data_IF_157813089473
#
_entry.id   IF_157813089473
#
_cell.length_a   1.000
_cell.length_b   1.000
_cell.length_c   1.000
_cell.angle_alpha   90.00
_cell.angle_beta   90.00
_cell.angle_gamma   90.00
#
_symmetry.space_group_name_H-M   'P 1'
#
loop_
_entity.id
_entity.type
_entity.pdbx_description
1 polymer ?
#
# COMPACT_ATOMS: atom_id res chain seq x y z
N UNK A 1 -26.33 -19.97 15.71
CA UNK A 1 -25.42 -18.95 14.73
C UNK A 1 -25.00 -19.63 13.85
N UNK A 2 -23.96 -20.03 13.82
CA UNK A 2 -22.65 -20.43 13.60
C UNK A 2 -23.34 -21.79 11.66
N UNK A 3 -24.70 -22.09 12.57
CA UNK A 3 -24.85 -23.56 11.43
C UNK A 3 -25.47 -22.75 9.86
N UNK A 4 -26.40 -21.52 10.26
CA UNK A 4 -26.90 -20.79 9.27
C UNK A 4 -25.97 -19.85 8.36
N UNK A 5 -24.78 -19.50 9.10
CA UNK A 5 -23.42 -19.25 7.75
C UNK A 5 -23.09 -20.51 6.72
N UNK A 6 -22.90 -21.04 7.28
CA UNK A 6 -22.17 -22.57 6.17
C UNK A 6 -23.34 -23.46 5.31
N UNK A 7 -24.74 -23.12 5.35
CA UNK A 7 -25.68 -23.25 4.97
C UNK A 7 -25.72 -22.12 3.36
N UNK A 8 -25.51 -20.93 3.81
CA UNK A 8 -25.46 -19.82 2.64
C UNK A 8 -24.43 -19.71 1.81
N UNK A 9 -23.23 -20.62 2.09
CA UNK A 9 -21.71 -20.60 1.48
C UNK A 9 -22.47 -22.01 0.14
N UNK A 10 -23.26 -22.78 0.39
CA UNK A 10 -23.70 -23.90 -0.26
C UNK A 10 -24.78 -23.33 -1.21
N UNK A 11 -25.23 -22.49 -1.02
CA UNK A 11 -26.41 -22.10 -2.44
C UNK A 11 -25.99 -20.94 -3.24
N UNK A 12 -24.60 -20.38 -3.30
CA UNK A 12 -24.06 -18.92 -4.17
C UNK A 12 -22.53 -19.30 -4.07
N UNK A 13 -22.30 -20.05 -4.74
CA UNK A 13 -21.00 -20.54 -4.96
C UNK A 13 -20.02 -18.93 -5.51
N UNK A 14 -20.65 -18.26 -6.00
CA UNK A 14 -20.14 -16.48 -6.70
C UNK A 14 -20.58 -15.12 -5.50
N UNK A 15 -20.99 -15.64 -4.62
CA UNK A 15 -20.40 -14.73 -3.93
C UNK A 15 -19.24 -14.75 -3.11
N UNK A 16 -18.21 -13.00 -3.95
CA UNK A 16 -17.03 -12.70 -3.79
C UNK A 16 -16.65 -13.50 -1.88
N UNK A 17 -15.70 -14.20 -1.62
CA UNK A 17 -15.30 -14.70 -0.31
C UNK A 17 -14.25 -13.33 0.05
N UNK A 18 -14.98 -12.14 0.62
CA UNK A 18 -14.38 -11.11 1.60
C UNK A 18 -13.92 -11.98 2.31
N UNK A 19 -12.65 -12.10 1.80
CA UNK A 19 -11.18 -12.56 3.41
C UNK A 19 -11.17 -11.24 3.70
N UNK A 20 -11.74 -11.39 5.10
CA UNK A 20 -11.76 -10.26 6.39
C UNK A 20 -10.12 -9.73 5.88
N UNK A 21 -10.60 -8.57 5.37
CA UNK A 21 -9.15 -7.78 5.27
C UNK A 21 -8.03 -7.89 6.42
N UNK A 22 -6.32 -8.12 6.67
CA UNK A 22 -5.94 -8.27 7.72
C UNK A 22 -5.30 -7.08 8.04
N UNK A 23 -5.59 -6.15 7.05
CA UNK A 23 -5.24 -4.38 7.38
C UNK A 23 -6.65 -4.12 7.94
N UNK A 24 -7.22 -4.15 7.73
CA UNK A 24 -8.98 -3.86 7.92
C UNK A 24 -9.08 -4.17 9.56
N UNK A 25 -8.57 -5.35 9.91
CA UNK A 25 -8.51 -6.26 11.05
C UNK A 25 -7.17 -5.80 12.35
N UNK A 26 -6.40 -5.27 11.71
CA UNK A 26 -5.05 -4.21 12.53
C UNK A 26 -5.80 -3.35 12.73
N UNK A 27 -6.79 -2.54 12.06
CA UNK A 27 -7.06 -1.17 12.71
C UNK A 27 -8.70 -1.44 12.95
N UNK A 28 -9.12 -2.65 13.25
CA UNK A 28 -10.52 -2.91 14.58
C UNK A 28 -10.09 -2.07 15.60
N UNK A 29 -11.48 -2.15 16.17
CA UNK A 29 -11.54 -1.31 17.64
C UNK A 29 -11.02 -2.07 18.46
N UNK A 30 -11.09 -3.73 18.69
CA UNK A 30 -10.87 -4.66 19.32
C UNK A 30 -9.15 -5.04 19.86
N UNK A 31 -8.61 -4.90 18.55
CA UNK A 31 -7.36 -5.41 17.86
C UNK A 31 -6.64 -3.67 18.67
N UNK A 32 -7.22 -2.31 18.48
CA UNK A 32 -6.78 -0.77 19.13
C UNK A 32 -6.78 -1.33 20.59
N UNK A 33 -7.82 -1.82 21.29
CA UNK A 33 -8.02 -1.90 22.52
C UNK A 33 -6.86 -2.95 23.31
N UNK A 34 -6.68 -3.92 22.78
CA UNK A 34 -5.64 -5.22 22.74
C UNK A 34 -4.18 -4.44 22.72
N UNK A 35 -3.98 -3.62 21.43
CA UNK A 35 -2.55 -3.04 21.31
C UNK A 35 -2.73 -1.92 22.44
N UNK A 36 -3.76 -1.76 22.86
CA UNK A 36 -3.80 -0.31 23.95
C UNK A 36 -3.20 -0.65 25.70
N UNK A 37 -3.64 -1.95 25.89
CA UNK A 37 -3.34 -2.89 26.98
C UNK A 37 -1.90 -3.46 26.95
N UNK A 38 -1.63 -3.86 25.69
CA UNK A 38 -0.12 -4.15 25.39
C UNK A 38 0.80 -2.86 25.88
N UNK A 39 0.96 -1.81 25.19
CA UNK A 39 1.46 -0.32 25.46
C UNK A 39 1.64 -0.06 26.63
N UNK A 40 0.55 -0.77 27.88
CA UNK A 40 0.28 0.12 28.84
C UNK A 40 0.86 -1.13 29.69
N UNK A 41 0.80 -2.62 29.28
CA UNK A 41 1.43 -3.49 29.71
C UNK A 41 3.15 -3.30 29.61
N UNK A 42 3.63 -2.89 28.90
CA UNK A 42 4.57 -2.51 28.33
C UNK A 42 5.26 -1.95 29.33
N UNK A 43 4.83 -0.24 28.84
CA UNK A 43 5.14 0.77 30.18
C UNK A 43 5.40 0.22 31.66
N UNK A 44 4.14 -0.56 32.08
CA UNK A 44 4.42 -0.98 33.56
C UNK A 44 5.76 -1.98 33.68
N UNK A 45 5.89 -2.90 33.00
CA UNK A 45 7.06 -4.33 32.89
C UNK A 45 8.19 -3.22 32.95
N UNK A 46 8.58 -1.73 31.74
CA UNK A 46 9.59 -1.56 32.18
C UNK A 46 9.85 -0.72 33.09
N UNK A 47 9.08 0.15 33.85
CA UNK A 47 8.79 0.58 35.50
C UNK A 47 9.20 -0.06 36.28
N UNK A 48 8.63 -1.60 36.34
CA UNK A 48 9.04 -2.04 37.09
C UNK A 48 10.16 -2.89 37.36
N UNK A 49 10.96 -3.10 35.90
CA UNK A 49 12.46 -3.65 35.66
C UNK A 49 13.29 -2.58 36.73
N UNK A 50 13.05 -0.82 36.44
CA UNK A 50 13.76 -0.34 37.30
C UNK A 50 13.20 0.45 38.04
N UNK A 51 12.18 -0.37 39.17
CA UNK A 51 11.67 -0.61 40.11
C UNK A 51 11.30 0.86 40.52
N UNK A 52 10.56 1.53 40.04
CA UNK A 52 9.20 2.83 39.39
C UNK A 52 8.15 2.12 40.12
N UNK A 53 7.62 1.22 39.91
CA UNK A 53 6.02 0.60 40.54
C UNK A 53 6.73 -0.96 40.98
N UNK A 54 6.14 -1.49 42.23
CA UNK A 54 5.86 -3.01 42.33
C UNK A 54 5.92 -3.69 41.26
N UNK A 55 6.78 -5.41 40.86
CA UNK A 55 6.11 -5.98 40.18
C UNK A 55 5.70 -6.74 39.89
N UNK A 56 4.59 -6.85 41.18
CA UNK A 56 3.27 -7.23 40.87
C UNK A 56 2.22 -6.81 40.63
N UNK A 57 2.46 -5.73 40.48
CA UNK A 57 1.15 -5.16 40.25
C UNK A 57 1.72 -5.01 38.33
N UNK A 58 2.69 -4.57 38.06
CA UNK A 58 3.00 -5.46 36.35
C UNK A 58 2.75 -6.58 35.79
N UNK A 59 2.99 -7.49 36.57
CA UNK A 59 2.69 -8.91 36.57
C UNK A 59 0.35 -9.06 36.18
N UNK A 60 0.21 -8.00 37.27
CA UNK A 60 -1.49 -8.68 37.19
C UNK A 60 -1.87 -7.73 35.90
N UNK A 61 -1.16 -6.61 35.50
CA UNK A 61 -1.67 -5.77 34.46
C UNK A 61 -1.35 -7.09 32.97
N UNK A 62 0.01 -7.77 32.38
CA UNK A 62 0.27 -8.70 31.82
C UNK A 62 -0.94 -10.01 32.22
N UNK A 63 -1.01 -10.45 33.34
CA UNK A 63 -2.47 -11.37 33.08
C UNK A 63 -3.90 -11.09 33.05
N UNK A 64 -4.12 -9.41 32.89
CA UNK A 64 -5.35 -9.22 32.52
C UNK A 64 -5.53 -8.65 31.38
N UNK A 65 -4.53 -8.53 30.66
CA UNK A 65 -4.22 -7.40 29.37
C UNK A 65 -5.02 -8.69 28.13
N UNK A 66 -6.06 -8.85 28.32
CA UNK A 66 -7.09 -9.78 27.40
C UNK A 66 -8.29 -9.04 26.91
N UNK A 67 -8.83 -9.15 25.94
CA UNK A 67 -9.58 -8.20 24.85
C UNK A 67 -11.11 -8.42 25.89
N UNK A 68 -11.26 -9.71 26.54
CA UNK A 68 -12.62 -9.87 27.18
C UNK A 68 -12.73 -8.88 28.35
N UNK A 69 -11.64 -8.19 28.24
CA UNK A 69 -11.39 -7.04 30.05
C UNK A 69 -11.50 -5.80 29.37
N UNK A 70 -11.54 -5.65 28.03
CA UNK A 70 -11.38 -4.43 26.86
C UNK A 70 -12.30 -4.02 26.21
N UNK A 71 -14.13 -4.63 26.20
CA UNK A 71 -14.69 -5.16 25.35
C UNK A 71 -15.07 -3.52 24.73
N UNK A 72 -15.15 -2.78 23.28
CA UNK A 72 -15.00 -1.95 22.51
C UNK A 72 -16.84 -1.77 23.26
N UNK A 73 -17.60 -1.76 22.92
CA UNK A 73 -19.07 -1.45 23.53
C UNK A 73 -18.81 -0.85 25.40
N UNK A 74 -18.27 -1.64 25.85
CA UNK A 74 -17.83 -0.62 27.15
C UNK A 74 -17.25 0.40 27.56
N UNK A 75 -16.47 0.14 26.32
CA UNK A 75 -15.45 1.79 25.78
C UNK A 75 -16.70 2.91 25.85
N UNK A 76 -17.15 2.41 24.62
CA UNK A 76 -18.16 3.28 24.27
C UNK A 76 -19.03 4.31 25.61
N UNK A 77 -19.47 2.92 26.08
CA UNK A 77 -21.01 3.70 27.26
C UNK A 77 -19.55 3.94 28.42
N UNK A 78 -18.34 3.57 28.81
CA UNK A 78 -18.25 4.28 29.34
C UNK A 78 -17.30 6.36 28.66
N UNK A 79 -17.15 5.81 27.68
CA UNK A 79 -16.99 6.93 26.72
C UNK A 79 -17.74 7.69 26.97
N UNK A 80 -19.07 7.87 26.80
CA UNK A 80 -20.47 8.89 27.07
C UNK A 80 -20.43 9.33 28.26
N UNK A 81 -19.80 8.74 29.17
CA UNK A 81 -19.91 9.32 30.98
C UNK A 81 -18.45 10.11 30.39
N UNK A 82 -17.72 10.08 30.35
CA UNK A 82 -16.02 10.97 30.58
C UNK A 82 -15.82 11.72 29.47
N UNK A 83 -16.23 11.15 28.25
CA UNK A 83 -15.87 12.63 26.63
C UNK A 83 -14.40 12.47 26.87
N UNK A 84 -13.74 11.18 27.41
CA UNK A 84 -12.20 11.29 26.95
C UNK A 84 -11.93 10.12 26.69
N UNK A 85 -11.28 9.26 25.57
CA UNK A 85 -11.23 8.09 25.15
C UNK A 85 -10.30 6.98 25.82
N UNK A 86 -8.68 7.55 26.19
CA UNK A 86 -8.39 6.78 27.08
C UNK A 86 -8.48 6.64 28.49
N UNK A 87 -8.96 7.74 28.98
CA UNK A 87 -9.55 7.51 30.31
C UNK A 87 -10.42 6.52 30.06
N UNK A 88 -11.92 6.27 29.58
CA UNK A 88 -12.75 5.46 29.32
C UNK A 88 -12.36 3.89 29.42
N UNK A 89 -11.13 3.56 28.57
CA UNK A 89 -10.19 2.64 28.19
C UNK A 89 -9.52 2.16 30.00
N UNK A 90 -9.24 3.09 30.72
CA UNK A 90 -8.58 2.77 31.88
C UNK A 90 -9.19 2.31 32.18
N UNK A 91 -10.58 3.13 32.69
CA UNK A 91 -11.80 2.90 33.47
C UNK A 91 -12.32 1.32 33.49
N UNK A 92 -12.64 1.26 32.06
CA UNK A 92 -13.37 -0.26 32.01
C UNK A 92 -12.44 -1.50 32.66
N UNK A 93 -11.10 -1.08 31.67
CA UNK A 93 -9.74 -2.19 32.07
C UNK A 93 -9.62 -2.44 33.47
N UNK A 94 -9.63 -1.18 34.39
CA UNK A 94 -9.18 -1.28 36.23
C UNK A 94 -10.64 -2.09 36.61
N UNK A 95 -11.63 -2.38 36.42
CA UNK A 95 -12.78 -3.28 36.85
C UNK A 95 -12.06 -4.64 36.55
N UNK A 96 -11.07 -4.80 36.17
CA UNK A 96 -10.50 -6.64 36.67
C UNK A 96 -9.81 -6.45 36.88
N UNK A 97 -8.72 -5.24 37.53
CA UNK A 97 -7.99 -5.06 38.23
C UNK A 97 -8.18 -5.34 39.80
N UNK A 98 -7.43 -5.76 40.63
CA UNK A 98 -7.24 -5.29 41.95
C UNK A 98 -6.73 -3.97 42.36
N UNK A 99 -7.27 -3.31 43.47
CA UNK A 99 -7.67 -1.92 43.57
C UNK A 99 -6.20 -1.50 43.59
N UNK A 100 -5.06 -2.10 44.73
CA UNK A 100 -3.90 -1.75 44.76
C UNK A 100 -3.05 -1.62 43.29
N UNK A 101 -2.97 -2.51 42.67
CA UNK A 101 -2.29 -2.58 40.95
C UNK A 101 -3.08 -1.67 40.41
N UNK A 102 -4.51 -0.86 40.32
CA UNK A 102 -4.75 0.46 39.33
C UNK A 102 -4.30 1.36 39.94
N UNK A 103 -4.01 1.68 40.82
CA UNK A 103 -2.80 2.90 41.17
C UNK A 103 -1.48 2.90 40.34
N UNK A 104 -0.72 1.94 39.79
CA UNK A 104 0.06 1.98 39.30
C UNK A 104 -0.09 2.15 37.48
N UNK A 105 -1.63 1.68 37.31
CA UNK A 105 -1.99 1.99 35.67
C UNK A 105 -1.94 3.17 35.18
N UNK A 106 -0.89 3.37 34.12
CA UNK A 106 -0.95 4.66 33.30
C UNK A 106 0.50 5.81 33.87
N UNK A 107 0.99 4.89 34.60
CA UNK A 107 1.91 5.50 35.67
C UNK A 107 2.88 6.83 34.87
N UNK A 108 2.54 7.78 35.31
CA UNK A 108 3.21 9.19 34.26
C UNK A 108 3.41 9.62 33.27
N UNK A 109 2.51 8.72 32.20
CA UNK A 109 2.69 8.63 30.82
C UNK A 109 1.42 9.61 30.40
N UNK A 110 1.25 10.22 29.58
CA UNK A 110 0.03 11.21 28.46
C UNK A 110 -0.89 10.32 27.81
N UNK A 111 -1.68 10.52 27.30
CA UNK A 111 -2.95 9.96 26.67
C UNK A 111 -1.82 10.02 25.00
N UNK A 112 -0.95 10.54 24.63
CA UNK A 112 -0.74 10.33 23.47
C UNK A 112 0.70 9.62 23.39
N UNK A 113 1.10 9.53 24.55
CA UNK A 113 2.06 8.42 24.45
C UNK A 113 2.01 6.80 24.38
N UNK A 114 0.79 6.92 24.81
CA UNK A 114 0.28 5.14 24.67
C UNK A 114 -0.84 5.55 23.19
N UNK A 115 -1.30 6.61 22.89
CA UNK A 115 -2.32 6.14 21.65
C UNK A 115 -1.65 6.28 20.30
N UNK A 116 -0.80 7.13 19.90
CA UNK A 116 0.24 7.24 18.94
C UNK A 116 1.23 5.94 18.94
N UNK A 117 1.68 5.20 20.11
CA UNK A 117 2.44 3.94 20.08
C UNK A 117 1.84 2.92 19.61
N UNK A 118 0.53 3.02 20.34
CA UNK A 118 -0.95 2.22 19.57
C UNK A 118 -0.81 2.43 18.11
N UNK A 119 -0.82 3.44 17.85
CA UNK A 119 -1.08 3.50 16.37
C UNK A 119 0.42 3.22 15.08
N UNK A 120 1.57 3.40 16.03
CA UNK A 120 2.85 3.26 15.45
C UNK A 120 2.50 1.76 15.19
N UNK A 121 2.42 0.51 16.02
CA UNK A 121 2.06 -0.80 15.76
C UNK A 121 1.11 -0.94 14.95
N UNK A 122 0.17 -0.43 14.97
CA UNK A 122 -0.97 -1.03 13.73
C UNK A 122 -0.59 -0.74 12.49
N UNK A 123 0.86 0.73 12.55
CA UNK A 123 0.91 0.76 11.23
C UNK A 123 2.19 -0.07 10.72
N UNK A 124 2.96 -0.07 11.75
CA UNK A 124 4.40 -1.50 11.77
C UNK A 124 3.62 -2.63 11.40
N UNK A 125 2.69 -3.29 11.82
CA UNK A 125 2.05 -4.75 11.23
C UNK A 125 1.59 -4.25 9.88
N UNK A 126 0.94 -3.37 9.18
CA UNK A 126 0.04 -3.04 8.60
C UNK A 126 1.55 -3.00 6.88
N UNK A 127 2.44 -2.66 7.71
CA UNK A 127 3.65 -2.66 6.39
C UNK A 127 3.78 -3.93 5.92
N UNK A 128 3.69 -5.08 7.12
CA UNK A 128 4.20 -6.22 7.20
C UNK A 128 3.41 -7.04 6.01
N UNK A 129 2.78 -6.84 5.90
CA UNK A 129 1.00 -7.20 4.77
C UNK A 129 1.32 -6.73 3.69
N UNK A 130 1.40 -5.25 3.63
CA UNK A 130 1.61 -4.56 2.42
C UNK A 130 2.78 -5.06 1.46
N UNK A 131 4.39 -4.74 2.11
CA UNK A 131 5.08 -5.51 2.03
C UNK A 131 4.94 -7.19 1.22
N UNK A 132 4.47 -8.02 1.91
CA UNK A 132 4.52 -9.26 1.57
C UNK A 132 3.44 -9.43 0.08
N UNK A 133 2.31 -8.64 0.02
CA UNK A 133 1.41 -8.39 -0.96
C UNK A 133 2.45 -7.86 -1.98
N UNK A 134 3.14 -6.62 -1.80
CA UNK A 134 4.34 -6.33 -3.22
C UNK A 134 5.14 -7.19 -3.71
N UNK A 135 5.66 -8.64 -2.95
CA UNK A 135 6.60 -8.81 -2.72
C UNK A 135 5.64 -10.96 -3.59
N UNK A 136 4.20 -10.82 -3.63
CA UNK A 136 3.59 -11.28 -4.69
C UNK A 136 3.07 -10.83 -5.73
N UNK A 137 2.93 -9.57 -5.86
CA UNK A 137 2.98 -8.99 -6.89
C UNK A 137 4.40 -9.40 -7.98
N UNK A 138 5.32 -9.06 -7.21
CA UNK A 138 6.82 -8.98 -7.73
C UNK A 138 6.87 -10.34 -8.53
N UNK A 139 6.23 -11.27 -7.80
CA UNK A 139 6.37 -12.83 -8.15
C UNK A 139 5.33 -12.63 -10.10
N UNK A 140 4.46 -12.31 -9.84
CA UNK A 140 3.29 -12.37 -11.05
C UNK A 140 4.22 -11.35 -11.95
N UNK A 141 4.57 -10.19 -11.85
CA UNK A 141 5.38 -9.55 -12.69
C UNK A 141 6.69 -9.87 -13.10
N UNK A 142 7.10 -10.94 -12.34
CA UNK A 142 8.33 -11.49 -12.86
C UNK A 142 8.56 -12.90 -13.63
N UNK A 143 7.09 -13.52 -13.72
CA UNK A 143 6.47 -14.58 -14.55
C UNK A 143 6.04 -13.70 -15.39
N UNK A 144 5.63 -12.89 -15.98
CA UNK A 144 4.90 -12.41 -16.83
C UNK A 144 6.15 -11.54 -18.04
N UNK A 145 7.58 -10.99 -17.11
CA UNK A 145 8.48 -10.73 -17.89
C UNK A 145 9.47 -11.98 -18.64
N UNK A 146 9.36 -12.92 -18.00
CA UNK A 146 9.97 -14.18 -18.68
C UNK A 146 9.35 -14.41 -19.51
N UNK A 147 7.97 -14.71 -19.75
CA UNK A 147 7.12 -15.77 -20.41
C UNK A 147 6.97 -14.68 -21.98
N UNK A 148 7.30 -13.40 -21.60
CA UNK A 148 6.89 -12.43 -22.85
C UNK A 148 8.60 -11.72 -23.73
N UNK A 149 8.93 -12.23 -22.94
CA UNK A 149 10.44 -11.60 -23.35
C UNK A 149 10.84 -11.59 -24.60
N UNK A 150 10.12 -12.63 -25.45
CA UNK A 150 10.52 -12.54 -27.15
C UNK A 150 8.62 -11.98 -27.64
N UNK A 151 8.08 -11.59 -26.79
CA UNK A 151 6.77 -11.39 -27.36
C UNK A 151 7.18 -10.02 -27.67
N UNK A 152 6.79 -9.92 -29.41
CA UNK A 152 7.04 -8.48 -29.76
C UNK A 152 6.07 -7.44 -29.68
N UNK A 153 5.52 -6.36 -29.54
CA UNK A 153 4.36 -5.38 -29.99
C UNK A 153 5.36 -4.15 -30.26
N UNK A 154 4.03 -2.74 -30.54
CA UNK A 154 4.49 -1.49 -31.25
C UNK A 154 4.64 -1.08 -29.44
N UNK A 155 5.99 -0.11 -29.23
CA UNK A 155 6.41 0.53 -28.53
C UNK A 155 5.09 1.55 -28.75
N UNK A 156 4.59 2.73 -28.01
CA UNK A 156 3.88 3.90 -28.62
C UNK A 156 4.17 5.01 -27.15
N UNK A 157 4.58 5.95 -28.10
CA UNK A 157 4.79 7.48 -27.54
C UNK A 157 3.35 8.43 -28.01
N UNK A 158 3.03 9.41 -27.62
CA UNK A 158 1.65 9.96 -27.55
C UNK A 158 0.70 9.41 -28.09
N UNK A 159 0.46 7.81 -28.18
CA UNK A 159 -0.39 6.97 -28.92
C UNK A 159 -0.05 6.95 -30.07
N UNK A 160 0.97 7.38 -30.60
CA UNK A 160 1.56 7.07 -31.72
C UNK A 160 2.51 5.17 -31.65
N UNK A 161 2.95 4.58 -33.06
CA UNK A 161 3.78 3.69 -33.01
C UNK A 161 5.14 4.35 -33.22
N UNK A 162 6.01 4.22 -32.46
CA UNK A 162 7.49 4.66 -32.17
C UNK A 162 8.53 3.26 -32.84
N UNK A 163 8.55 2.55 -31.42
CA UNK A 163 9.43 1.49 -32.53
C UNK A 163 9.12 -0.21 -31.25
N UNK A 164 9.79 -1.09 -32.07
CA UNK A 164 9.64 -2.47 -31.46
C UNK A 164 9.64 -2.24 -30.42
N UNK A 165 9.08 -3.04 -29.37
CA UNK A 165 9.54 -3.59 -28.00
C UNK A 165 9.27 -4.62 -27.61
N UNK A 166 9.01 -5.72 -26.87
CA UNK A 166 8.48 -7.23 -26.39
C UNK A 166 7.24 -6.65 -25.05
N UNK A 167 6.50 -7.25 -24.80
CA UNK A 167 5.70 -7.01 -23.19
C UNK A 167 6.81 -7.41 -22.63
N UNK A 168 7.43 -8.40 -22.60
CA UNK A 168 8.32 -8.54 -21.32
C UNK A 168 9.18 -7.39 -20.85
N UNK A 169 9.49 -6.23 -21.75
CA UNK A 169 10.53 -4.99 -21.86
C UNK A 169 9.46 -4.69 -21.00
N UNK A 170 8.09 -4.06 -20.98
CA UNK A 170 6.73 -3.42 -20.43
C UNK A 170 6.63 -4.05 -19.18
N UNK A 171 6.69 -5.08 -18.63
CA UNK A 171 6.12 -5.91 -17.32
C UNK A 171 7.18 -6.10 -17.03
N UNK A 172 8.67 -5.65 -17.25
CA UNK A 172 10.20 -5.76 -16.53
C UNK A 172 10.53 -4.44 -16.18
N UNK A 173 9.54 -3.12 -16.76
CA UNK A 173 9.57 -1.92 -16.32
C UNK A 173 8.49 -1.50 -14.67
N UNK A 174 7.87 -2.64 -15.04
CA UNK A 174 6.75 -2.70 -13.63
C UNK A 174 6.87 -3.32 -12.86
N UNK A 175 7.96 -4.42 -12.88
CA UNK A 175 8.58 -5.11 -12.10
C UNK A 175 9.49 -4.08 -11.31
N UNK A 176 11.02 -3.75 -12.10
CA UNK A 176 11.37 -2.38 -11.56
C UNK A 176 10.96 -1.72 -10.34
N UNK A 177 9.75 -1.05 -11.08
CA UNK A 177 9.12 0.17 -10.11
C UNK A 177 8.79 -0.38 -9.04
N UNK A 178 7.96 -1.93 -9.01
CA UNK A 178 7.16 -2.42 -7.62
C UNK A 178 9.07 -3.05 -6.59
N UNK A 179 9.99 -3.38 -7.35
CA UNK A 179 10.48 -3.69 -6.60
C UNK A 179 11.17 -2.29 -5.43
N UNK A 180 11.24 -0.88 -6.17
CA UNK A 180 11.65 0.11 -5.47
C UNK A 180 10.57 0.51 -4.60
N UNK A 181 9.04 0.26 -4.64
CA UNK A 181 8.26 0.47 -4.24
C UNK A 181 8.35 -0.62 -2.90
N UNK A 182 8.48 -1.82 -2.90
CA UNK A 182 9.33 -2.42 -1.53
C UNK A 182 10.05 -1.91 -1.10
N UNK A 183 11.56 -1.63 -1.21
CA UNK A 183 12.67 -1.03 -0.77
C UNK A 183 12.12 0.56 -0.06
N UNK A 184 10.97 1.15 -0.34
CA UNK A 184 10.04 2.55 0.03
C UNK A 184 9.53 2.58 1.32
N UNK A 185 8.54 1.08 1.41
CA UNK A 185 8.04 0.48 2.19
C UNK A 185 8.77 0.44 3.56
N UNK A 186 9.88 -0.79 3.29
CA UNK A 186 11.51 -1.17 4.34
C UNK A 186 11.64 0.15 4.80
N UNK A 187 12.02 1.05 4.08
CA UNK A 187 12.64 2.18 4.85
C UNK A 187 11.84 3.11 5.89
N UNK A 188 10.37 3.61 5.42
CA UNK A 188 9.42 3.81 6.20
C UNK A 188 9.41 2.80 7.11
N UNK A 189 9.26 1.59 7.03
CA UNK A 189 8.98 0.42 8.29
C UNK A 189 9.99 0.84 9.13
N UNK A 190 11.27 0.85 8.79
CA UNK A 190 12.24 1.28 9.78
C UNK A 190 12.49 2.31 10.64
N UNK A 191 11.34 3.48 10.00
CA UNK A 191 11.29 4.40 10.79
C UNK A 191 9.94 4.76 11.31
N UNK A 192 9.04 4.12 11.15
CA UNK A 192 7.80 3.92 11.93
C UNK A 192 8.66 2.94 13.45
N UNK A 193 9.17 2.31 13.27
CA UNK A 193 9.44 1.17 14.31
C UNK A 193 10.67 1.70 15.39
N UNK A 194 11.27 3.36 14.90
CA UNK A 194 11.20 3.73 15.74
C UNK A 194 10.80 5.39 16.21
N UNK A 195 9.24 5.10 15.74
CA UNK A 195 8.72 6.48 16.11
C UNK A 195 7.59 6.02 17.68
N UNK A 196 7.53 5.18 18.00
CA UNK A 196 6.99 4.54 19.48
C UNK A 196 7.49 5.46 20.28
N UNK A 197 6.96 6.22 21.37
CA UNK A 197 7.32 7.20 22.03
C UNK A 197 6.74 7.46 23.85
N UNK A 198 7.35 7.43 25.10
CA UNK A 198 6.91 7.88 25.99
C UNK A 198 7.80 8.87 26.62
N UNK A 199 7.11 10.53 26.65
CA UNK A 199 7.90 11.65 26.53
C UNK A 199 6.80 12.48 27.77
N UNK A 200 6.18 12.20 27.94
CA UNK A 200 4.85 13.36 28.70
C UNK A 200 4.46 14.00 28.02
N UNK A 201 3.48 15.09 28.97
CA UNK A 201 2.73 16.20 28.19
C UNK A 201 3.39 16.82 26.98
N UNK A 202 4.57 17.15 27.04
CA UNK A 202 5.42 18.37 26.10
C UNK A 202 6.32 17.72 25.91
N UNK A 203 6.84 16.54 25.67
CA UNK A 203 7.98 15.90 25.64
C UNK A 203 9.69 16.52 26.38
N UNK A 204 9.15 16.49 27.31
CA UNK A 204 10.42 16.93 28.75
C UNK A 204 11.00 16.05 29.27
N UNK A 205 10.12 14.49 29.02
CA UNK A 205 9.54 13.40 30.16
C UNK A 205 10.04 14.02 32.15
N UNK A 206 9.42 15.26 31.79
CA UNK A 206 9.31 15.83 33.49
C UNK A 206 8.34 15.13 34.78
N UNK A 207 7.24 14.17 33.84
CA UNK A 207 6.23 13.38 34.62
C UNK A 207 7.00 12.07 35.02
N UNK A 208 7.63 11.88 34.67
CA UNK A 208 8.37 10.59 34.47
C UNK A 208 9.60 10.07 35.28
N UNK A 209 9.96 11.30 35.80
CA UNK A 209 11.78 11.18 36.34
C UNK A 209 12.64 11.04 35.93
N UNK A 210 13.54 10.41 36.49
CA UNK A 210 15.10 9.96 36.09
C UNK A 210 15.28 9.35 35.52
N UNK A 211 14.95 8.24 35.40
CA UNK A 211 14.69 7.34 34.55
C UNK A 211 13.82 7.21 33.41
N UNK A 212 13.31 7.95 32.87
CA UNK A 212 12.22 8.37 32.28
C UNK A 212 12.95 7.84 30.32
N UNK A 213 14.21 8.52 29.97
CA UNK A 213 14.66 7.66 28.97
C UNK A 213 15.13 6.10 28.99
N UNK A 214 15.42 5.67 29.69
CA UNK A 214 15.78 4.17 30.17
C UNK A 214 14.01 3.58 29.91
N UNK A 215 12.98 4.10 31.27
CA UNK A 215 11.85 4.03 30.91
C UNK A 215 10.55 3.19 29.20
N UNK A 216 11.45 4.64 28.50
CA UNK A 216 10.85 4.32 27.25
C UNK A 216 11.38 4.04 26.27
N UNK A 217 13.48 3.42 26.75
CA UNK A 217 13.18 2.53 25.81
C UNK A 217 13.07 1.06 26.04
N UNK A 218 13.22 0.70 27.31
CA UNK A 218 12.47 -0.79 27.27
C UNK A 218 11.07 -0.86 27.03
N UNK A 219 10.22 -0.02 27.43
CA UNK A 219 9.27 0.10 26.71
C UNK A 219 8.94 -0.10 25.51
N UNK A 220 9.51 0.53 24.53
CA UNK A 220 9.60 -0.19 23.00
C UNK A 220 10.04 -1.57 22.80
N UNK A 221 11.10 -1.68 23.26
CA UNK A 221 12.08 -2.86 23.63
C UNK A 221 10.42 -4.46 23.87
N UNK A 222 10.22 -3.90 24.93
CA UNK A 222 9.31 -4.91 24.92
C UNK A 222 8.03 -4.85 24.21
N UNK A 223 8.02 -3.61 22.76
CA UNK A 223 6.84 -3.96 22.02
C UNK A 223 7.50 -4.48 20.94
N UNK A 224 8.24 -4.72 20.94
CA UNK A 224 9.69 -5.58 19.72
C UNK A 224 9.60 -4.13 18.75
N UNK A 225 9.63 -2.87 19.35
CA UNK A 225 10.04 -1.83 18.53
C UNK A 225 11.53 -1.37 18.52
N UNK A 226 11.87 -0.69 17.40
CA UNK A 226 13.36 0.10 17.80
C UNK A 226 13.56 0.75 18.93
N UNK A 227 14.88 1.60 19.77
CA UNK A 227 15.07 2.35 19.94
C UNK A 227 14.65 3.77 19.13
N UNK A 228 13.62 4.34 20.17
CA UNK A 228 12.97 5.61 20.19
C UNK A 228 14.19 6.56 19.48
N UNK A 229 13.84 7.45 19.08
CA UNK A 229 14.36 8.22 18.32
C UNK A 229 14.57 9.89 19.58
N UNK A 230 15.29 10.21 19.74
CA UNK A 230 15.77 11.12 21.01
C UNK A 230 15.22 12.18 21.29
N UNK A 231 15.21 13.05 19.86
CA UNK A 231 14.66 14.00 19.58
C UNK A 231 13.44 14.13 18.93
N UNK A 232 12.81 12.99 18.90
CA UNK A 232 11.41 13.07 18.77
C UNK A 232 10.06 13.20 19.40
N UNK A 233 8.58 13.99 18.92
CA UNK A 233 7.98 14.42 20.25
C UNK A 233 6.47 14.31 19.20
N UNK A 234 5.63 14.09 19.60
CA UNK A 234 4.13 13.59 18.90
C UNK A 234 3.78 14.82 17.86
N UNK A 235 4.14 16.29 18.51
CA UNK A 235 3.78 17.28 17.41
C UNK A 235 4.51 17.37 15.62
N UNK A 236 5.46 16.24 15.87
CA UNK A 236 6.57 15.79 14.75
C UNK A 236 6.21 14.96 13.55
N UNK A 237 5.21 15.08 12.92
CA UNK A 237 3.75 14.13 12.36
C UNK A 237 4.90 13.80 10.69
N UNK A 238 5.90 13.93 10.45
CA UNK A 238 6.61 14.11 9.33
C UNK A 238 6.65 12.38 8.81
N UNK A 239 7.49 11.10 9.86
CA UNK A 239 7.23 9.86 9.46
C UNK A 239 5.58 9.39 8.97
N UNK A 240 4.45 9.92 9.66
CA UNK A 240 3.18 9.66 9.26
C UNK A 240 3.08 10.01 8.08
N UNK A 241 3.20 11.36 7.55
CA UNK A 241 3.30 11.90 6.57
C UNK A 241 3.93 11.23 5.68
N UNK A 242 5.16 10.24 5.67
CA UNK A 242 6.45 9.85 4.42
C UNK A 242 5.49 8.62 4.39
N UNK A 243 5.00 7.94 5.15
CA UNK A 243 4.11 6.82 4.96
C UNK A 243 2.95 6.98 3.93
N UNK A 244 2.19 7.98 4.51
CA UNK A 244 0.67 8.09 4.16
C UNK A 244 1.64 8.85 2.14
N UNK A 245 2.56 9.37 2.11
CA UNK A 245 2.64 9.83 0.73
C UNK A 245 3.58 8.24 -0.09
N UNK A 246 3.97 7.62 0.91
CA UNK A 246 4.93 6.90 -0.16
C UNK A 246 3.46 5.58 -0.45
N UNK A 247 2.37 5.26 0.26
CA UNK A 247 1.36 4.70 -0.45
C UNK A 247 1.14 5.81 -1.40
N UNK A 248 0.92 6.86 -1.32
CA UNK A 248 0.15 7.29 -2.68
C UNK A 248 1.38 7.31 -3.63
N UNK A 249 2.29 7.31 -3.76
CA UNK A 249 3.35 6.77 -5.23
C UNK A 249 3.30 5.82 -5.53
N UNK A 250 3.13 4.45 -4.50
CA UNK A 250 2.99 3.26 -4.81
C UNK A 250 1.73 3.17 -5.57
N UNK A 251 0.61 3.71 -5.10
CA UNK A 251 -0.93 3.84 -5.80
C UNK A 251 -1.08 4.15 -7.24
N UNK A 252 -0.10 5.36 -7.44
CA UNK A 252 0.42 6.17 -8.53
C UNK A 252 1.03 5.35 -9.54
N UNK A 253 1.87 3.94 -9.02
CA UNK A 253 2.25 3.17 -9.69
C UNK A 253 1.40 1.86 -10.61
N UNK A 254 0.42 1.38 -9.76
CA UNK A 254 -0.33 0.70 -9.96
C UNK A 254 -1.75 1.33 -10.90
N UNK A 255 -1.68 2.55 -10.34
CA UNK A 255 -2.77 3.51 -11.01
C UNK A 255 -2.28 3.60 -13.12
N UNK A 256 -0.99 3.47 -13.11
CA UNK A 256 -0.17 3.27 -14.55
C UNK A 256 -0.93 2.12 -14.70
N UNK A 257 -0.37 1.08 -13.89
CA UNK A 257 -0.46 -0.28 -14.68
C UNK A 257 -2.05 -0.73 -15.22
N UNK A 258 -2.74 0.17 -14.28
CA UNK A 258 -4.48 0.00 -14.46
C UNK A 258 -4.79 0.50 -15.93
N UNK A 259 -4.40 1.89 -16.21
CA UNK A 259 -4.45 2.73 -17.24
C UNK A 259 -3.91 2.26 -18.55
N UNK A 260 -2.81 1.53 -18.67
CA UNK A 260 -2.10 0.74 -19.50
C UNK A 260 -2.54 -0.68 -20.22
N UNK A 261 -3.02 -1.25 -18.90
CA UNK A 261 -3.94 -2.51 -19.47
C UNK A 261 -5.09 -2.28 -19.97
N UNK A 262 -5.88 -0.93 -19.21
CA UNK A 262 -7.05 -0.95 -20.34
C UNK A 262 -7.17 -0.37 -21.61
N UNK A 263 -5.91 0.86 -21.85
CA UNK A 263 -6.05 0.73 -23.28
C UNK A 263 -5.67 -0.30 -24.23
N UNK A 264 -4.24 -1.36 -23.38
CA UNK A 264 -3.71 -2.70 -24.62
C UNK A 264 -5.15 -3.72 -24.41
N UNK A 265 -6.28 -3.37 -23.87
CA UNK A 265 -7.21 -4.16 -23.99
C UNK A 265 -8.89 -3.44 -24.84
N UNK A 266 -8.56 -1.97 -24.92
CA UNK A 266 -9.33 -1.75 -26.07
C UNK A 266 -10.12 -2.40 -27.19
N UNK A 267 -10.72 -2.37 -27.92
CA UNK A 267 -11.36 -3.37 -29.20
C UNK A 267 -10.61 -3.45 -30.33
N UNK A 268 -9.74 -1.72 -30.04
CA UNK A 268 -9.15 -1.55 -31.31
C UNK A 268 -8.04 -1.91 -31.21
N UNK A 269 -6.95 -2.50 -30.34
CA UNK A 269 -5.79 -2.35 -29.86
C UNK A 269 -5.91 -4.51 -29.36
N UNK A 270 -6.98 -4.61 -28.53
CA UNK A 270 -6.63 -6.25 -28.12
C UNK A 270 -5.75 -6.76 -27.81
N UNK A 271 -4.64 -6.04 -27.27
CA UNK A 271 -3.13 -6.75 -27.19
C UNK A 271 -3.51 -7.40 -25.83
N UNK A 272 -4.14 -7.35 -24.56
CA UNK A 272 -4.69 -7.86 -23.52
C UNK A 272 -5.98 -8.35 -23.21
N UNK A 273 -6.20 -9.24 -22.17
CA UNK A 273 -7.87 -9.31 -21.92
C UNK A 273 -7.46 -9.86 -20.59
N UNK A 274 -8.42 -8.98 -19.28
CA UNK A 274 -8.73 -9.27 -18.16
C UNK A 274 -8.98 -10.21 -17.87
N UNK A 275 -8.71 -11.11 -17.00
CA UNK A 275 -9.76 -12.72 -16.98
C UNK A 275 -10.81 -12.38 -15.42
N UNK A 276 -11.90 -12.73 -16.19
CA UNK A 276 -12.88 -12.35 -15.33
C UNK A 276 -13.90 -13.71 -14.91
N UNK A 277 -13.25 -14.90 -14.93
CA UNK A 277 -13.79 -16.30 -14.60
C UNK A 277 -14.52 -16.63 -15.36
N UNK A 278 -14.85 -17.91 -15.65
CA UNK A 278 -15.92 -18.82 -16.79
C UNK A 278 -17.43 -18.15 -16.66
N UNK A 279 -17.90 -17.65 -15.81
CA UNK A 279 -19.12 -17.41 -15.13
C UNK A 279 -19.42 -16.08 -15.36
N UNK A 280 -18.37 -14.54 -15.47
CA UNK A 280 -18.52 -13.30 -15.39
C UNK A 280 -19.21 -13.16 -16.83
N UNK A 281 -20.23 -12.07 -16.39
CA UNK A 281 -20.75 -11.17 -17.36
C UNK A 281 -20.44 -9.86 -17.33
N UNK A 282 -19.38 -9.88 -18.65
CA UNK A 282 -18.47 -8.75 -19.48
C UNK A 282 -19.59 -7.54 -19.49
N UNK A 283 -21.00 -7.64 -19.88
CA UNK A 283 -21.64 -6.35 -19.78
C UNK A 283 -23.58 -7.22 -19.37
N UNK A 284 -24.21 -6.16 -19.15
CA UNK A 284 -25.96 -6.70 -18.94
C UNK A 284 -26.34 -7.26 -20.48
N UNK A 285 -26.11 -6.41 -21.19
CA UNK A 285 -26.81 -6.46 -22.46
C UNK A 285 -26.13 -6.96 -23.92
N UNK A 286 -24.89 -6.64 -23.93
CA UNK A 286 -23.97 -6.93 -24.95
C UNK A 286 -22.75 -8.16 -25.00
N UNK A 287 -23.03 -8.85 -25.10
CA UNK A 287 -22.64 -10.30 -24.40
C UNK A 287 -20.62 -10.07 -25.22
N UNK A 288 -20.38 -9.52 -26.01
CA UNK A 288 -19.26 -9.13 -26.91
C UNK A 288 -18.09 -7.89 -26.23
N UNK A 289 -18.92 -7.49 -24.91
CA UNK A 289 -18.27 -6.13 -24.14
C UNK A 289 -17.57 -6.57 -23.29
N UNK A 290 -16.35 -6.48 -23.15
CA UNK A 290 -15.52 -7.06 -22.08
C UNK A 290 -14.99 -5.72 -21.12
N UNK A 291 -15.53 -4.98 -20.05
CA UNK A 291 -15.32 -4.11 -19.49
C UNK A 291 -14.43 -4.46 -18.73
N UNK A 292 -13.02 -4.05 -18.95
CA UNK A 292 -12.02 -3.94 -17.50
C UNK A 292 -11.75 -3.43 -16.92
N UNK A 293 -12.72 -4.14 -15.59
CA UNK A 293 -13.23 -3.98 -13.97
C UNK A 293 -11.57 -3.71 -13.11
N UNK A 294 -11.18 -4.37 -13.47
CA UNK A 294 -9.63 -4.52 -12.17
C UNK A 294 -8.60 -3.71 -12.78
N UNK A 295 -8.43 -2.99 -14.13
CA UNK A 295 -7.38 -1.97 -14.34
C UNK A 295 -8.36 -0.64 -14.29
N UNK A 296 -9.88 -0.63 -14.33
CA UNK A 296 -10.45 0.42 -13.64
C UNK A 296 -10.24 0.65 -12.51
N UNK A 297 -10.44 -0.36 -11.44
CA UNK A 297 -10.52 -0.09 -9.94
C UNK A 297 -9.06 0.19 -9.58
N UNK A 298 -7.90 -0.01 -10.04
CA UNK A 298 -6.34 0.43 -9.71
C UNK A 298 -6.60 2.01 -10.38
N UNK A 299 -6.93 2.37 -11.29
CA UNK A 299 -6.66 3.35 -11.62
C UNK A 299 -8.27 4.31 -10.72
N UNK A 300 -8.87 3.83 -9.66
CA UNK A 300 -9.81 4.42 -8.96
C UNK A 300 -9.32 4.31 -7.61
N UNK A 301 -8.47 3.55 -7.13
CA UNK A 301 -7.63 3.44 -5.93
C UNK A 301 -6.49 4.46 -5.92
N UNK A 302 -5.97 4.40 -7.24
CA UNK A 302 -4.53 5.82 -7.58
C UNK A 302 -5.27 6.89 -7.41
N UNK A 303 -6.38 7.54 -7.56
CA UNK A 303 -7.19 8.73 -7.57
C UNK A 303 -7.65 8.86 -5.79
N UNK A 304 -8.17 8.07 -4.94
CA UNK A 304 -8.39 8.51 -3.34
C UNK A 304 -7.12 8.07 -2.66
N UNK A 305 -6.16 7.31 -2.90
CA UNK A 305 -5.23 7.22 -1.94
C UNK A 305 -4.31 8.78 -1.73
N UNK A 306 -3.92 8.98 -2.82
CA UNK A 306 -3.38 10.45 -2.60
C UNK A 306 -4.17 11.42 -2.26
N UNK A 307 -5.57 11.92 -2.24
CA UNK A 307 -6.41 12.90 -1.72
C UNK A 307 -6.56 12.94 0.20
N UNK A 308 -6.35 11.03 0.76
CA UNK A 308 -6.32 10.66 1.82
C UNK A 308 -4.74 11.28 2.64
N UNK A 309 -3.36 10.91 1.27
CA UNK A 309 -2.46 11.52 1.97
C UNK A 309 -2.51 13.10 2.23
N UNK A 310 -2.91 13.93 1.40
CA UNK A 310 -2.61 15.51 1.43
C UNK A 310 -3.30 15.43 2.94
N UNK A 311 -4.38 14.89 3.45
CA UNK A 311 -5.10 15.03 5.03
C UNK A 311 -3.68 15.26 5.75
N UNK A 312 -3.19 13.95 5.99
CA UNK A 312 -2.34 13.46 6.69
C UNK A 312 -0.87 14.44 6.74
N UNK A 313 -0.55 14.87 5.55
CA UNK A 313 0.04 15.94 5.37
C UNK A 313 0.23 17.38 5.92
N UNK A 314 -1.06 17.76 6.57
CA UNK A 314 -1.66 18.48 7.11
C UNK A 314 -1.47 18.69 8.77
N UNK A 315 -1.20 17.28 9.08
CA UNK A 315 -0.89 17.01 10.38
C UNK A 315 0.54 17.78 10.94
N UNK A 316 1.37 17.62 9.76
CA UNK A 316 2.83 18.23 9.73
C UNK A 316 2.64 20.34 10.52
N UNK A 317 1.55 20.60 10.73
CA UNK A 317 1.33 21.90 11.11
C UNK A 317 0.57 22.08 12.34
N UNK A 318 1.73 21.98 13.60
CA UNK A 318 1.34 21.94 15.21
C UNK A 318 1.31 23.48 15.31
N UNK A 319 0.58 23.76 16.54
CA UNK A 319 0.53 24.93 17.55
C UNK A 319 1.22 24.77 18.71
N UNK A 320 1.99 25.18 18.91
CA UNK A 320 2.95 25.18 19.93
C UNK A 320 3.49 23.79 19.97
N UNK A 321 3.92 23.15 21.43
CA UNK A 321 4.39 21.91 21.31
C UNK A 321 3.49 20.55 20.95
N UNK A 322 2.08 20.80 20.71
CA UNK A 322 1.38 19.93 20.24
C UNK A 322 -0.30 20.50 20.08
N UNK A 323 -1.02 20.21 19.01
CA UNK A 323 -2.61 20.07 19.18
C UNK A 323 -3.03 19.07 19.38
N UNK A 324 -4.19 19.05 18.47
CA UNK A 324 -5.39 17.46 19.54
C UNK A 324 -6.15 17.61 18.17
N UNK A 325 -5.91 18.04 16.76
CA UNK A 325 -6.05 17.26 15.68
C UNK A 325 -5.01 16.28 14.71
N UNK A 326 -4.88 15.46 14.36
CA UNK A 326 -4.82 13.75 13.94
C UNK A 326 -5.55 13.69 12.93
N UNK A 327 -4.64 13.05 11.85
CA UNK A 327 -5.18 12.07 11.03
C UNK A 327 -4.96 10.62 10.97
N UNK A 328 -5.32 10.41 12.34
CA UNK A 328 -5.50 8.41 12.36
C UNK A 328 -6.35 7.95 11.59
N UNK A 329 -7.48 8.72 11.23
CA UNK A 329 -8.68 7.97 10.50
C UNK A 329 -8.49 7.66 9.06
N UNK A 330 -7.39 8.83 8.43
CA UNK A 330 -6.94 8.58 7.31
C UNK A 330 -5.79 7.61 7.37
N UNK A 331 -5.21 7.66 8.01
CA UNK A 331 -3.96 6.94 7.96
C UNK A 331 -4.52 5.47 7.68
N UNK A 332 -5.61 4.98 8.69
CA UNK A 332 -6.56 4.23 9.14
C UNK A 332 -6.85 3.17 7.28
N UNK A 333 -7.54 4.45 7.10
CA UNK A 333 -8.25 3.73 5.25
C UNK A 333 -7.09 4.28 4.46
N UNK A 334 -6.04 4.88 4.21
CA UNK A 334 -5.28 4.96 3.44
C UNK A 334 -4.12 3.22 3.53
N UNK A 335 -4.21 2.53 4.70
CA UNK A 335 -3.46 1.20 4.88
C UNK A 335 -4.56 0.08 4.18
N UNK A 336 -5.85 0.54 4.78
CA UNK A 336 -7.03 -0.54 3.98
C UNK A 336 -7.31 -0.42 2.79
N UNK A 337 -7.21 0.99 1.94
CA UNK A 337 -7.26 0.86 0.36
C UNK A 337 -6.13 0.36 -0.42
N UNK A 338 -5.13 0.85 0.10
CA UNK A 338 -3.74 0.30 -0.23
C UNK A 338 -3.74 -1.39 -0.45
N UNK A 339 -4.39 -1.72 0.46
CA UNK A 339 -4.48 -3.67 0.93
C UNK A 339 -5.24 -3.68 -0.55
N UNK A 340 -6.43 -3.06 -0.09
CA UNK A 340 -7.36 -3.77 -1.59
C UNK A 340 -7.27 -3.28 -2.82
N UNK A 341 -6.42 -2.26 -3.10
CA UNK A 341 -5.95 -1.93 -4.52
C UNK A 341 -4.70 -2.94 -4.75
N UNK A 342 -4.14 -3.63 -3.81
CA UNK A 342 -2.58 -4.85 -4.23
C UNK A 342 -3.98 -6.12 -3.85
N UNK A 343 -4.95 -6.15 -3.46
CA UNK A 343 -5.99 -7.83 -3.48
C UNK A 343 -6.61 -7.54 -5.28
N UNK A 344 -6.15 -6.80 -5.69
CA UNK A 344 -6.87 -6.10 -7.12
C UNK A 344 -6.05 -6.62 -8.41
N UNK A 345 -4.63 -5.97 -7.43
CA UNK A 345 -3.34 -6.05 -8.15
C UNK A 345 -3.07 -7.49 -8.64
N UNK A 346 -3.11 -8.46 -7.63
CA UNK A 346 -2.50 -9.50 -7.63
C UNK A 346 -3.10 -11.15 -8.73
N UNK A 347 -4.51 -11.02 -8.52
CA UNK A 347 -5.19 -11.58 -9.22
C UNK A 347 -5.22 -11.06 -10.92
N UNK A 348 -5.21 -9.97 -11.45
CA UNK A 348 -5.63 -9.30 -12.57
C UNK A 348 -4.19 -9.59 -13.23
N UNK A 349 -2.40 -9.33 -12.17
CA UNK A 349 -1.34 -9.95 -12.75
C UNK A 349 -0.84 -11.05 -13.41
N UNK A 350 -1.65 -12.02 -12.10
CA UNK A 350 -1.34 -13.39 -12.56
C UNK A 350 -2.18 -13.86 -13.40
N UNK A 351 -3.47 -13.55 -13.69
CA UNK A 351 -4.35 -14.33 -14.99
C UNK A 351 -4.54 -13.52 -15.96
N UNK A 352 -3.67 -12.70 -16.45
CA UNK A 352 -3.36 -11.48 -17.28
C UNK A 352 -3.34 -12.35 -18.76
N UNK A 353 -4.41 -12.77 -19.51
CA UNK A 353 -4.74 -13.44 -20.72
C UNK A 353 -3.71 -12.32 -21.85
N UNK A 354 -2.64 -12.32 -22.58
CA UNK A 354 -1.58 -11.86 -23.45
C UNK A 354 -1.93 -12.38 -24.70
N UNK A 355 -2.63 -11.79 -25.78
CA UNK A 355 -2.82 -12.19 -27.02
C UNK A 355 -1.65 -11.54 -28.13
N UNK A 356 -0.28 -12.97 -28.08
CA UNK A 356 0.42 -12.22 -28.85
C UNK A 356 0.52 -12.27 -30.18
N UNK A 357 -0.32 -12.27 -31.00
CA UNK A 357 -1.00 -12.58 -32.26
C UNK A 357 -1.41 -11.65 -32.71
N UNK A 358 -1.97 -11.01 -31.89
CA UNK A 358 -2.57 -9.06 -32.01
C UNK A 358 -2.10 -8.35 -31.95
N UNK A 359 -0.60 -8.59 -30.77
CA UNK A 359 0.59 -7.30 -30.71
C UNK A 359 1.41 -7.27 -31.57
N UNK A 360 1.64 -8.88 -32.91
CA UNK A 360 2.02 -8.97 -33.77
C UNK A 360 1.27 -8.05 -34.58
N UNK A 361 -0.03 -8.47 -35.62
CA UNK A 361 -0.64 -8.12 -35.82
C UNK A 361 -0.81 -6.34 -35.69
N UNK A 362 -0.72 -5.87 -34.66
CA UNK A 362 -0.69 -4.37 -34.33
C UNK A 362 1.07 -3.39 -34.96
N UNK A 363 1.56 -4.59 -34.73
CA UNK A 363 3.03 -4.26 -34.94
C UNK A 363 3.33 -4.09 -36.43
N UNK A 364 3.08 -4.65 -37.26
CA UNK A 364 2.83 -4.87 -38.39
C UNK A 364 1.92 -3.40 -39.65
N UNK A 365 0.86 -3.04 -38.35
CA UNK A 365 0.07 -1.87 -39.20
C UNK A 365 0.80 -0.26 -39.63
N UNK A 366 2.17 -0.45 -39.64
CA UNK A 366 3.11 0.50 -40.43
C UNK A 366 3.70 0.13 -41.33
N UNK A 367 3.34 -1.04 -41.72
CA UNK A 367 4.64 -1.95 -42.74
C UNK A 367 5.48 -1.76 -42.80
N UNK A 368 5.85 -2.29 -41.62
CA UNK A 368 7.19 -2.02 -41.34
C UNK A 368 8.58 -0.65 -41.30
N UNK A 369 7.60 0.51 -41.75
CA UNK A 369 7.95 1.84 -41.17
C UNK A 369 8.16 2.14 -39.54
N UNK A 370 7.97 1.06 -38.64
CA UNK A 370 8.27 1.37 -37.66
C UNK A 370 9.96 0.96 -37.31
N UNK A 371 10.31 0.56 -38.23
CA UNK A 371 12.01 0.16 -37.67
C UNK A 371 12.65 1.17 -38.64
N UNK A 372 11.77 2.49 -39.46
CA UNK A 372 12.65 3.66 -40.39
C UNK A 372 13.88 4.40 -39.46
N UNK A 373 13.56 4.52 -38.17
CA UNK A 373 14.80 4.90 -37.18
C UNK A 373 16.11 3.85 -37.26
N UNK A 374 15.69 2.59 -37.10
CA UNK A 374 16.89 1.85 -37.08
C UNK A 374 18.13 2.14 -38.67
N UNK A 375 16.89 2.18 -39.68
CA UNK A 375 17.83 2.25 -40.82
C UNK A 375 17.89 3.54 -41.04
N UNK A 376 17.50 4.74 -40.50
CA UNK A 376 17.95 6.02 -40.36
C UNK A 376 19.70 5.88 -39.77
N UNK A 377 19.68 5.85 -38.94
CA UNK A 377 21.16 5.28 -38.24
C UNK A 377 21.90 4.24 -38.78
N UNK A 378 21.88 3.40 -39.65
CA UNK A 378 22.44 2.75 -40.33
C UNK A 378 23.30 2.97 -41.29
N UNK A 379 22.16 3.62 -42.38
CA UNK A 379 22.71 4.85 -43.33
C UNK A 379 23.17 5.93 -42.84
N UNK A 380 23.16 6.50 -41.83
CA UNK A 380 24.12 7.50 -41.49
C UNK A 380 25.28 7.23 -41.27
N UNK A 381 25.77 6.25 -40.94
CA UNK A 381 27.26 5.81 -41.10
C UNK A 381 27.98 5.89 -42.30
N UNK A 382 26.85 5.63 -43.25
CA UNK A 382 27.77 5.60 -44.45
C UNK A 382 27.16 7.14 -45.40
N UNK A 383 26.31 7.79 -45.11
CA UNK A 383 25.82 8.92 -45.99
C UNK A 383 26.09 10.34 -45.58
N UNK A 384 26.05 9.76 -43.63
CA UNK A 384 25.71 11.01 -42.93
C UNK A 384 24.41 11.47 -42.56
N UNK A 385 24.31 11.91 -40.87
CA UNK A 385 22.66 11.87 -40.59
C UNK A 385 21.97 12.87 -41.29
N UNK A 386 22.09 13.57 -41.80
CA UNK A 386 20.96 14.99 -42.28
C UNK A 386 20.58 14.16 -43.18
N UNK A 387 21.32 13.92 -44.71
CA UNK A 387 21.73 13.25 -45.84
C UNK A 387 20.48 11.65 -45.95
N UNK A 388 20.66 10.86 -44.15
CA UNK A 388 19.90 9.57 -44.26
C UNK A 388 18.61 9.98 -43.92
N UNK A 389 18.31 11.26 -42.66
CA UNK A 389 16.92 11.26 -42.65
C UNK A 389 16.61 11.96 -43.89
N UNK A 390 16.89 12.74 -44.69
CA UNK A 390 16.12 13.44 -45.88
C UNK A 390 15.68 12.13 -46.38
N UNK A 391 16.68 11.26 -47.16
CA UNK A 391 16.14 10.11 -47.90
C UNK A 391 15.06 9.12 -47.04
N UNK A 392 15.43 9.10 -45.42
CA UNK A 392 14.05 7.90 -45.18
C UNK A 392 13.07 8.81 -44.84
N UNK A 393 12.86 9.73 -44.85
CA UNK A 393 11.37 10.72 -44.96
C UNK A 393 10.66 10.52 -46.41
N UNK A 394 11.77 11.06 -47.82
CA UNK A 394 11.09 10.62 -48.50
C UNK A 394 10.54 8.95 -48.81
N UNK A 395 11.59 7.92 -48.63
CA UNK A 395 11.32 6.40 -48.54
C UNK A 395 9.96 6.62 -47.48
N UNK A 396 10.01 6.78 -47.02
CA UNK A 396 8.71 6.58 -45.46
C UNK A 396 7.29 7.60 -46.83
N UNK A 397 7.11 8.53 -46.69
CA UNK A 397 6.33 9.47 -47.56
C UNK A 397 5.79 8.41 -49.26
N UNK A 398 6.95 7.67 -49.45
CA UNK A 398 6.40 6.96 -50.94
C UNK A 398 5.66 5.44 -50.59
N UNK A 399 6.55 5.34 -49.57
CA UNK A 399 5.67 3.98 -49.00
C UNK A 399 4.51 3.89 -48.59
N UNK A 400 3.81 5.12 -47.83
CA UNK A 400 2.49 5.61 -47.24
C UNK A 400 1.71 5.88 -48.29
N UNK A 401 2.16 6.31 -49.52
CA UNK A 401 1.39 7.05 -50.87
C UNK A 401 0.91 6.03 -51.63
N UNK A 402 2.06 4.97 -52.09
CA UNK A 402 1.68 3.93 -52.33
C UNK A 402 1.47 2.39 -51.62
N UNK A 403 0.97 2.20 -50.23
CA UNK A 403 0.81 1.10 -49.31
C UNK A 403 1.74 -0.36 -49.81
N UNK A 404 3.04 0.34 -49.62
CA UNK A 404 4.24 -0.86 -50.04
C UNK A 404 4.48 -1.18 -48.64
N UNK A 405 5.45 -2.12 -48.28
CA UNK A 405 5.95 -2.62 -47.34
C UNK A 405 7.01 -1.87 -47.06
N UNK A 406 7.63 -2.05 -46.25
CA UNK A 406 9.35 -1.78 -46.28
C UNK A 406 10.58 -2.71 -46.70
N UNK A 407 9.74 -4.39 -46.78
CA UNK A 407 10.80 -5.15 -47.13
C UNK A 407 10.64 -5.17 -48.65
N UNK A 408 9.90 -4.84 -49.29
CA UNK A 408 9.74 -4.32 -50.89
C UNK A 408 10.71 -3.65 -51.11
N UNK A 409 11.16 -2.47 -50.36
CA UNK A 409 11.96 -1.51 -50.47
C UNK A 409 13.32 -1.43 -50.51
N UNK A 410 13.84 -2.98 -49.62
CA UNK A 410 14.80 -3.36 -49.47
C UNK A 410 15.39 -4.53 -51.29
N UNK A 411 14.44 -5.05 -51.66
CA UNK A 411 14.34 -5.44 -53.27
C UNK A 411 14.49 -4.89 -54.10
N UNK A 412 14.17 -3.42 -54.11
CA UNK A 412 14.62 -2.50 -55.19
C UNK A 412 15.74 -1.93 -55.02
#
# INVERSE_FOLDING_TARGET
MIRKILLLNLLFPALFVFTESEVENIFSNDNKNQLFMNVEVALAEAQSELGIIPDWAAKEFRQKADIKHLEHKEVVKENSKVRHGLVARLNVWKRSLNDEASEFLHYGATTVDIMDTVLVLQIDNSLDYLIKDLLEVETHLLKLTKEHLNTYMAGRTLGQHALPITFGKKTGTWLAENRRNIERLQHVQSKINKSGILKGAVGSYLGLGTQAIETEKLMMINLGLDEPSKDDWHGIRDVFAEYALTLAIISKSFGRIGNELTLLQMTELGETEEYLGSKSVGSSTMPQKKNPRGPGDLLEYSRIIPRLSEIVLDDMINSFERDGEKSDDELKQISIVTEQMLDRAKPLLKELKVNKQKMRDNLDLTNGLILSQRLTFYLADKIGKDTANELMHDVAKYALENNLTLEILESL
#
